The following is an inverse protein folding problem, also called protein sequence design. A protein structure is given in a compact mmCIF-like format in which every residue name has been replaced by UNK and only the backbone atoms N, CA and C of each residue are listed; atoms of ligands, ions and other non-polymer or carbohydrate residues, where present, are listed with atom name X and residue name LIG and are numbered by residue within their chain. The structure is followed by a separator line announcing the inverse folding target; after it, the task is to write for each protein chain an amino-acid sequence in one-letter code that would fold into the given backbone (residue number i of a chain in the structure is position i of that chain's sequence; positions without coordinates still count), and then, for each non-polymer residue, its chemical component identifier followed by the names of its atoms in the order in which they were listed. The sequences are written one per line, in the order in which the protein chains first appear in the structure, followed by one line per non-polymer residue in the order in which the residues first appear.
data_IF_626692398969
#
_entry.id   IF_626692398969
#
_cell.length_a   1.000
_cell.length_b   1.000
_cell.length_c   1.000
_cell.angle_alpha   90.00
_cell.angle_beta   90.00
_cell.angle_gamma   90.00
#
_symmetry.space_group_name_H-M   'P 1'
#
loop_
_entity.id
_entity.type
_entity.pdbx_description
1 polymer ?
#
# COMPACT_ATOMS: atom_id res chain seq x y z
N UNK A 1 20.96 -19.56 2.66
CA UNK A 1 20.42 -18.53 3.27
C UNK A 1 19.31 -18.24 4.11
N UNK A 2 19.01 -17.72 5.52
CA UNK A 2 17.94 -17.80 5.96
C UNK A 2 17.42 -16.61 5.79
N UNK A 3 15.45 -16.05 5.71
CA UNK A 3 15.36 -14.67 5.71
C UNK A 3 13.72 -14.89 6.28
N UNK A 4 12.95 -13.71 6.34
CA UNK A 4 11.21 -13.93 6.81
C UNK A 4 10.47 -14.06 6.17
N UNK A 5 10.69 -13.52 5.12
CA UNK A 5 9.60 -14.39 3.76
C UNK A 5 10.28 -14.12 2.82
N UNK A 6 9.46 -14.81 1.57
CA UNK A 6 9.82 -15.10 0.67
C UNK A 6 8.23 -14.70 -0.23
N UNK A 7 8.59 -14.25 -1.32
CA UNK A 7 6.87 -13.87 -2.26
C UNK A 7 7.02 -14.04 -3.20
N UNK A 8 6.70 -15.26 -4.14
CA UNK A 8 7.20 -15.63 -5.62
C UNK A 8 5.93 -14.82 -5.83
N UNK A 9 6.12 -14.33 -7.39
CA UNK A 9 4.97 -13.56 -8.19
C UNK A 9 5.27 -13.63 -9.46
N UNK A 10 3.60 -13.87 -10.24
CA UNK A 10 3.97 -14.37 -11.52
C UNK A 10 4.62 -12.98 -12.40
N UNK A 11 4.23 -11.40 -11.79
CA UNK A 11 4.62 -10.30 -12.25
C UNK A 11 5.16 -9.79 -11.44
N UNK A 12 6.45 -9.31 -11.20
CA UNK A 12 7.06 -8.32 -10.44
C UNK A 12 7.61 -7.05 -10.88
N UNK A 13 6.91 -5.76 -10.82
CA UNK A 13 7.19 -4.46 -11.50
C UNK A 13 7.87 -3.21 -10.10
N UNK A 14 9.69 -3.34 -10.47
CA UNK A 14 10.24 -2.73 -9.31
C UNK A 14 10.22 -1.47 -9.60
N UNK A 15 9.56 -0.62 -10.97
CA UNK A 15 9.57 0.66 -10.85
C UNK A 15 10.69 1.23 -11.48
N UNK A 16 12.01 0.57 -10.50
CA UNK A 16 13.84 0.88 -11.28
C UNK A 16 14.15 -0.30 -10.95
N UNK A 17 14.92 -0.82 -12.19
CA UNK A 17 14.13 -0.13 -13.97
C UNK A 17 13.11 -0.24 -14.01
N UNK A 18 12.43 0.43 -14.96
CA UNK A 18 11.24 0.17 -15.40
C UNK A 18 10.90 -1.41 -16.63
N UNK A 19 10.72 -1.98 -15.95
CA UNK A 19 10.31 -3.07 -16.52
C UNK A 19 9.83 -4.45 -15.81
N UNK A 20 9.14 -5.21 -16.60
CA UNK A 20 8.42 -6.29 -16.44
C UNK A 20 9.11 -7.87 -16.11
N UNK A 21 9.68 -8.21 -14.86
CA UNK A 21 9.97 -9.26 -14.38
C UNK A 21 8.77 -10.28 -14.02
N UNK A 22 9.19 -11.12 -15.29
CA UNK A 22 8.19 -12.73 -15.34
C UNK A 22 9.02 -13.81 -14.50
N UNK A 23 7.76 -14.56 -13.41
CA UNK A 23 8.70 -15.19 -12.41
C UNK A 23 9.90 -15.30 -12.00
N UNK A 24 9.38 -14.15 -11.03
CA UNK A 24 10.49 -13.25 -9.89
C UNK A 24 9.88 -13.52 -8.55
N UNK A 25 10.87 -13.50 -7.54
CA UNK A 25 10.90 -13.16 -6.32
C UNK A 25 11.39 -12.53 -5.54
N UNK A 26 10.99 -11.90 -4.45
CA UNK A 26 11.47 -11.21 -3.22
C UNK A 26 11.61 -11.81 -2.04
N UNK A 27 12.89 -11.74 -1.77
CA UNK A 27 13.45 -12.01 -0.55
C UNK A 27 13.39 -10.39 0.37
N UNK A 28 12.65 -11.04 1.99
CA UNK A 28 12.68 -10.15 2.65
C UNK A 28 13.07 -10.87 3.97
N UNK A 29 14.49 -9.65 4.51
CA UNK A 29 15.19 -9.93 5.98
C UNK A 29 14.93 -8.66 7.03
N UNK A 30 14.39 -8.85 8.08
CA UNK A 30 13.91 -7.86 9.21
C UNK A 30 13.46 -6.25 8.49
N UNK A 31 12.19 -6.92 7.71
CA UNK A 31 11.91 -5.76 7.39
C UNK A 31 12.39 -4.67 5.62
N UNK A 32 13.56 -5.81 5.32
CA UNK A 32 14.08 -4.96 4.33
C UNK A 32 14.04 -6.14 3.25
N UNK A 33 13.92 -5.74 1.75
CA UNK A 33 14.36 -6.25 0.79
C UNK A 33 15.55 -6.34 0.48
N UNK A 34 15.96 -7.62 0.42
CA UNK A 34 17.27 -8.06 0.77
C UNK A 34 17.71 -9.24 -0.91
N UNK A 35 16.92 -8.87 -1.47
CA UNK A 35 17.21 -9.78 -3.05
C UNK A 35 15.78 -9.56 -3.72
N UNK A 36 16.09 -9.31 -4.72
CA UNK A 36 14.90 -9.80 -6.05
C UNK A 36 15.62 -10.30 -7.13
N UNK A 37 14.90 -11.59 -7.49
CA UNK A 37 15.81 -12.68 -8.29
C UNK A 37 14.66 -13.75 -8.85
N UNK A 38 14.83 -14.34 -10.20
CA UNK A 38 14.03 -15.25 -10.37
C UNK A 38 13.85 -16.45 -9.45
N UNK A 39 13.00 -16.90 -9.91
CA UNK A 39 11.59 -18.16 -8.25
C UNK A 39 12.91 -19.48 -8.15
N UNK A 40 13.11 -19.49 -9.18
CA UNK A 40 13.89 -21.09 -9.16
C UNK A 40 15.39 -20.79 -8.50
N UNK A 41 15.61 -19.64 -8.65
CA UNK A 41 16.90 -19.26 -7.91
C UNK A 41 16.75 -18.64 -6.45
N UNK A 42 15.72 -18.02 -6.09
CA UNK A 42 14.86 -17.72 -4.89
C UNK A 42 14.90 -19.13 -3.88
N UNK A 43 14.28 -20.27 -4.49
CA UNK A 43 14.21 -21.52 -3.98
C UNK A 43 15.36 -21.80 -3.66
N UNK A 44 16.78 -22.03 -4.28
CA UNK A 44 17.77 -22.45 -4.16
C UNK A 44 18.75 -21.76 -3.15
N UNK A 45 18.68 -20.88 -3.15
CA UNK A 45 19.66 -19.50 -2.42
C UNK A 45 19.16 -19.25 -1.05
N UNK A 46 17.65 -19.19 -0.37
CA UNK A 46 16.81 -19.19 0.36
C UNK A 46 15.91 -19.87 1.14
N UNK A 47 15.89 -20.06 2.46
CA UNK A 47 15.40 -20.83 3.38
C UNK A 47 13.92 -19.71 3.46
N UNK A 48 12.89 -19.89 3.99
CA UNK A 48 11.90 -18.46 4.77
C UNK A 48 10.89 -19.25 5.40
N UNK A 49 10.78 -18.37 6.64
CA UNK A 49 9.72 -18.59 7.98
C UNK A 49 8.47 -18.76 7.36
N UNK A 50 8.33 -17.93 6.46
CA UNK A 50 6.88 -17.48 5.47
C UNK A 50 7.49 -17.04 4.27
N UNK A 51 6.63 -17.96 3.40
CA UNK A 51 6.25 -18.15 2.18
C UNK A 51 4.92 -17.92 1.29
N UNK A 52 5.23 -16.86 0.03
CA UNK A 52 3.88 -16.71 -0.66
C UNK A 52 3.75 -16.89 -1.77
N UNK A 53 2.97 -17.42 -2.21
CA UNK A 53 2.58 -17.52 -3.50
C UNK A 53 1.57 -17.33 -4.34
N UNK A 54 2.56 -16.44 -5.31
CA UNK A 54 1.25 -15.28 -6.38
C UNK A 54 1.29 -15.49 -7.47
N UNK A 55 0.74 -16.57 -8.12
CA UNK A 55 1.31 -17.11 -9.19
C UNK A 55 0.56 -16.13 -10.70
N UNK A 56 -0.59 -15.43 -9.77
CA UNK A 56 -1.49 -14.99 -11.42
C UNK A 56 -1.83 -13.54 -10.34
N UNK A 57 -0.47 -13.42 -9.53
CA UNK A 57 -0.66 -11.53 -9.32
C UNK A 57 0.36 -10.88 -9.88
N UNK A 58 0.61 -9.46 -9.94
CA UNK A 58 1.14 -8.35 -9.85
C UNK A 58 1.77 -8.28 -8.85
N UNK A 59 3.26 -8.08 -8.37
CA UNK A 59 3.37 -7.75 -7.12
C UNK A 59 4.05 -6.17 -7.19
N UNK A 60 3.81 -4.96 -6.86
CA UNK A 60 4.34 -4.14 -7.15
C UNK A 60 5.24 -3.00 -5.71
N UNK A 61 5.64 -2.25 -5.74
CA UNK A 61 5.91 -0.97 -4.54
C UNK A 61 4.58 -0.60 -3.87
N UNK A 62 4.55 -0.55 -3.11
CA UNK A 62 3.10 -0.22 -1.87
C UNK A 62 2.94 1.17 -2.50
N UNK A 63 1.91 1.95 -2.76
CA UNK A 63 1.08 2.88 -3.09
C UNK A 63 1.81 4.22 -2.33
N UNK A 64 2.15 5.22 -2.59
CA UNK A 64 2.57 6.21 -1.54
C UNK A 64 1.14 7.20 -2.15
N UNK A 65 -0.01 7.15 -0.25
CA UNK A 65 -0.63 8.60 -0.80
C UNK A 65 0.09 9.79 -0.26
N UNK A 66 0.43 10.86 -1.20
CA UNK A 66 0.78 11.64 -1.13
C UNK A 66 0.01 12.84 -0.33
N UNK A 67 -1.08 13.18 -0.02
CA UNK A 67 -2.17 13.74 0.59
C UNK A 67 -3.35 13.57 0.48
N UNK A 68 -3.86 13.88 2.42
CA UNK A 68 -5.31 13.39 2.78
C UNK A 68 -5.33 13.89 3.73
N UNK A 69 -6.73 13.78 3.76
CA UNK A 69 -7.46 14.15 5.11
C UNK A 69 -8.42 13.27 5.67
N UNK A 70 -7.49 12.18 6.40
CA UNK A 70 -7.91 10.89 6.91
C UNK A 70 -9.22 10.99 7.25
N UNK A 71 -8.98 11.49 8.69
CA UNK A 71 -10.13 11.68 9.75
C UNK A 71 -11.74 12.59 8.63
N UNK A 72 -11.86 12.80 7.37
CA UNK A 72 -12.83 13.33 6.52
C UNK A 72 -13.75 12.02 5.84
N UNK A 73 -12.84 10.57 6.12
CA UNK A 73 -13.47 9.58 5.65
C UNK A 73 -15.02 9.32 6.26
N UNK A 74 -15.07 10.17 7.47
CA UNK A 74 -16.61 9.81 8.16
C UNK A 74 -17.76 10.85 7.51
N UNK A 75 -16.77 11.80 6.87
CA UNK A 75 -17.93 12.73 5.84
C UNK A 75 -18.13 12.33 4.49
N UNK A 76 -17.87 11.26 3.85
CA UNK A 76 -18.02 10.73 2.75
C UNK A 76 -19.63 11.00 2.07
N UNK A 77 -19.72 11.89 1.04
CA UNK A 77 -21.29 12.00 1.00
C UNK A 77 -21.41 13.14 1.61
N UNK A 78 -21.06 13.76 2.46
CA UNK A 78 -22.12 14.66 3.57
C UNK A 78 -22.53 15.85 2.89
N UNK A 79 -22.00 16.27 1.60
CA UNK A 79 -22.02 17.85 1.09
C UNK A 79 -21.41 17.58 -0.54
N UNK A 80 -22.22 16.64 -1.80
CA UNK A 80 -21.68 16.85 -3.03
C UNK A 80 -22.25 17.65 -3.87
N UNK A 81 -21.44 18.07 -4.92
CA UNK A 81 -22.24 18.50 -5.78
C UNK A 81 -22.03 20.69 -5.51
N UNK A 82 -20.98 20.88 -4.98
CA UNK A 82 -21.51 22.10 -4.56
C UNK A 82 -19.78 23.00 -4.90
N UNK A 83 -19.87 24.27 -4.86
CA UNK A 83 -18.73 25.22 -5.32
C UNK A 83 -17.74 25.54 -4.14
N UNK A 84 -16.28 24.91 -4.37
CA UNK A 84 -15.82 24.86 -3.23
C UNK A 84 -15.62 25.95 -2.16
N UNK A 85 -16.42 27.08 -1.88
CA UNK A 85 -16.06 27.99 -1.28
C UNK A 85 -17.29 27.83 -0.65
N UNK A 86 -18.80 27.29 -0.99
CA UNK A 86 -19.60 26.97 -0.43
C UNK A 86 -19.80 25.57 0.30
N UNK A 87 -19.11 24.51 -0.02
CA UNK A 87 -18.55 23.38 0.52
C UNK A 87 -17.62 23.53 1.56
N UNK A 88 -16.85 24.33 1.64
CA UNK A 88 -15.82 24.72 2.92
C UNK A 88 -16.65 25.64 3.93
N UNK A 89 -17.27 26.74 3.50
CA UNK A 89 -17.95 27.75 4.61
C UNK A 89 -19.21 27.03 4.91
N UNK A 90 -20.24 26.99 4.05
CA UNK A 90 -21.35 26.09 4.69
C UNK A 90 -21.44 24.57 5.06
N UNK A 91 -20.89 23.93 5.09
CA UNK A 91 -20.85 22.40 5.23
C UNK A 91 -19.36 21.76 5.84
N UNK A 92 -18.51 22.12 5.34
CA UNK A 92 -17.21 20.87 6.08
C UNK A 92 -16.62 22.32 6.68
N UNK A 93 -16.69 23.48 6.88
CA UNK A 93 -15.70 24.02 8.46
C UNK A 93 -16.94 23.97 9.72
N UNK A 94 -18.06 23.78 9.39
CA UNK A 94 -19.61 23.58 10.42
C UNK A 94 -19.42 22.58 11.11
N UNK A 95 -19.02 21.26 10.29
CA UNK A 95 -18.74 20.37 10.49
C UNK A 95 -17.42 20.18 11.25
N UNK A 96 -16.66 20.18 10.96
CA UNK A 96 -15.30 20.03 11.74
C UNK A 96 -15.17 21.01 13.16
N UNK A 97 -15.86 21.57 13.57
CA UNK A 97 -15.62 22.32 14.26
C UNK A 97 -16.70 21.10 15.38
N UNK A 98 -17.63 20.14 15.50
CA UNK A 98 -17.42 18.88 15.99
C UNK A 98 -17.04 18.13 16.31
N UNK A 99 -15.62 18.50 15.83
CA UNK A 99 -14.76 16.74 15.78
C UNK A 99 -13.98 16.95 16.86
N UNK A 100 -13.92 15.69 17.54
CA UNK A 100 -12.91 15.44 18.54
C UNK A 100 -12.04 14.39 18.93
N UNK A 101 -11.42 13.78 19.39
CA UNK A 101 -9.93 12.79 19.41
C UNK A 101 -11.06 11.16 18.67
N UNK A 102 -12.26 11.04 19.35
CA UNK A 102 -12.77 9.98 18.54
C UNK A 102 -12.89 9.90 18.06
N UNK A 103 -13.71 11.01 17.20
CA UNK A 103 -13.81 10.95 15.60
C UNK A 103 -12.43 10.96 14.64
N UNK A 104 -11.46 11.45 15.12
CA UNK A 104 -10.09 11.04 14.63
C UNK A 104 -10.16 10.27 14.55
N UNK A 105 -9.72 9.41 15.34
CA UNK A 105 -9.66 7.71 15.44
C UNK A 105 -10.38 7.00 14.96
N UNK A 106 -11.67 6.85 14.85
CA UNK A 106 -12.38 6.64 13.95
C UNK A 106 -12.74 6.77 12.37
N UNK A 107 -12.19 7.82 11.98
CA UNK A 107 -11.96 8.25 10.55
C UNK A 107 -10.74 7.96 10.20
N UNK A 108 -9.53 7.43 10.58
CA UNK A 108 -8.19 7.62 10.49
C UNK A 108 -7.90 5.81 10.00
#
# INVERSE_FOLDING_TARGET
MEVDTLIHARWVLPVIPNEILEHHSIAILSGNIVDLLPTEKAKEKYSAASTQQCYSHVLLPGLINAHTHAAMNLFKGLADDLPLMDWLQHHIWPAEQNIDSTFVRDGT
#
